data_IF_036761528817
#
_entry.id   IF_036761528817
#
_cell.length_a   1.000
_cell.length_b   1.000
_cell.length_c   1.000
_cell.angle_alpha   90.00
_cell.angle_beta   90.00
_cell.angle_gamma   90.00
#
_symmetry.space_group_name_H-M   'P 1'
#
loop_
_entity.id
_entity.type
_entity.pdbx_description
1 polymer ?
#
# COMPACT_ATOMS: atom_id res chain seq x y z
N UNK A 1 8.46 1.11 -11.76
CA UNK A 1 7.61 0.72 -11.43
C UNK A 1 7.31 1.49 -10.00
N UNK A 2 6.42 2.49 -9.40
CA UNK A 2 6.22 3.15 -8.22
C UNK A 2 5.16 3.14 -7.24
N UNK A 3 5.46 2.50 -6.25
CA UNK A 3 4.62 2.02 -4.82
C UNK A 3 5.07 3.27 -4.07
N UNK A 4 3.29 3.15 -3.50
CA UNK A 4 3.17 3.97 -2.29
C UNK A 4 3.16 3.13 -1.16
N UNK A 5 3.28 3.39 0.11
CA UNK A 5 3.25 2.76 1.19
C UNK A 5 2.58 3.61 2.10
N UNK A 6 1.62 3.38 3.00
CA UNK A 6 1.05 3.96 3.68
C UNK A 6 1.41 3.00 5.36
N UNK A 7 1.92 3.87 5.63
CA UNK A 7 2.20 3.31 7.63
C UNK A 7 3.83 2.71 7.62
N UNK A 8 4.66 3.49 8.67
CA UNK A 8 5.75 2.58 8.26
C UNK A 8 5.69 2.02 9.93
N UNK A 9 4.86 1.30 10.40
CA UNK A 9 5.10 0.30 11.57
C UNK A 9 5.62 -0.73 11.40
N UNK A 10 5.67 -1.64 11.91
CA UNK A 10 6.33 -3.03 11.64
C UNK A 10 6.15 -3.64 10.21
N UNK A 11 4.82 -3.60 9.57
CA UNK A 11 4.53 -4.02 8.57
C UNK A 11 4.97 -3.48 7.49
N UNK A 12 4.45 -2.04 7.05
CA UNK A 12 5.11 -0.75 6.24
C UNK A 12 6.46 -1.14 6.02
N UNK A 13 7.38 -0.89 7.21
CA UNK A 13 8.66 -0.60 7.42
C UNK A 13 9.17 -2.45 6.60
N UNK A 14 8.69 -3.54 6.78
CA UNK A 14 9.07 -5.05 6.53
C UNK A 14 8.72 -4.92 4.90
N UNK A 15 7.75 -4.05 4.32
CA UNK A 15 7.58 -4.03 2.68
C UNK A 15 8.45 -3.42 2.62
N UNK A 16 8.51 -2.03 3.03
CA UNK A 16 9.51 -1.24 2.28
C UNK A 16 10.81 -1.37 2.02
N UNK A 17 11.65 -2.19 3.14
CA UNK A 17 12.78 -2.95 2.76
C UNK A 17 13.01 -3.87 1.79
N UNK A 18 11.51 -5.16 1.64
CA UNK A 18 11.50 -6.08 1.04
C UNK A 18 11.15 -5.51 -0.46
N UNK A 19 10.63 -4.76 -0.99
CA UNK A 19 10.25 -3.81 -2.17
C UNK A 19 11.49 -3.40 -2.90
N UNK A 20 12.38 -2.61 -1.65
CA UNK A 20 13.64 -1.60 -2.07
C UNK A 20 14.08 -2.37 -2.56
N UNK A 21 14.33 -3.76 -2.06
CA UNK A 21 15.60 -4.89 -2.92
C UNK A 21 15.09 -5.46 -4.33
N UNK A 22 13.92 -5.12 -4.73
CA UNK A 22 13.24 -5.90 -6.18
C UNK A 22 13.84 -3.86 -7.39
N UNK A 23 14.54 -3.48 -6.51
CA UNK A 23 14.54 -2.18 -7.70
C UNK A 23 13.59 -1.36 -7.81
N UNK A 24 12.17 -1.53 -6.94
CA UNK A 24 11.09 -0.47 -7.37
C UNK A 24 10.97 0.43 -6.59
N UNK A 25 10.80 1.86 -7.25
CA UNK A 25 10.59 2.80 -6.68
C UNK A 25 9.65 3.50 -6.07
N UNK A 26 9.68 3.09 -4.02
CA UNK A 26 8.94 3.32 -3.44
C UNK A 26 8.51 4.66 -2.84
N UNK A 27 7.79 5.21 -2.37
CA UNK A 27 7.30 6.17 -1.13
C UNK A 27 6.79 5.96 -0.12
N UNK A 28 6.75 5.86 1.51
CA UNK A 28 6.81 5.38 2.57
C UNK A 28 6.27 6.69 3.22
N UNK A 29 4.68 6.49 3.68
CA UNK A 29 4.23 7.88 4.34
C UNK A 29 3.78 7.53 5.52
N UNK A 30 4.38 8.18 6.70
CA UNK A 30 3.84 8.25 8.02
C UNK A 30 3.90 9.82 8.40
N UNK A 31 2.98 9.50 9.63
CA UNK A 31 2.42 10.34 10.58
C UNK A 31 4.06 11.01 11.58
N UNK A 32 4.87 9.58 11.68
CA UNK A 32 5.65 9.72 12.74
C UNK A 32 7.15 10.04 12.02
N UNK A 33 7.32 11.44 11.49
CA UNK A 33 8.75 11.72 11.25
C UNK A 33 9.77 10.74 11.80
N UNK A 34 9.91 10.62 13.16
CA UNK A 34 10.94 9.40 13.58
C UNK A 34 10.99 8.16 13.43
N UNK A 35 9.97 7.85 12.70
CA UNK A 35 9.70 6.19 11.91
C UNK A 35 10.10 6.33 10.84
N UNK A 36 10.17 7.46 9.81
CA UNK A 36 10.38 7.24 8.58
C UNK A 36 12.31 7.52 8.76
N UNK A 37 12.87 8.06 9.20
CA UNK A 37 13.92 8.55 9.78
C UNK A 37 14.85 7.50 9.74
N UNK A 38 14.55 6.76 10.83
CA UNK A 38 15.47 5.91 11.03
C UNK A 38 15.48 4.61 9.54
N UNK A 39 14.55 4.49 8.58
CA UNK A 39 14.64 3.84 7.44
C UNK A 39 15.16 4.30 6.04
N UNK A 40 14.98 5.91 6.27
CA UNK A 40 15.86 6.59 4.70
C UNK A 40 17.03 6.77 4.85
N UNK A 41 17.75 6.22 6.07
CA UNK A 41 18.70 6.46 6.18
C UNK A 41 19.64 5.04 5.22
N UNK A 42 18.83 4.09 5.50
CA UNK A 42 19.36 2.90 4.80
C UNK A 42 18.85 2.32 3.77
N UNK A 43 18.11 2.59 2.98
CA UNK A 43 17.40 2.06 2.53
C UNK A 43 16.68 2.80 0.69
N UNK A 44 17.31 2.61 -0.01
CA UNK A 44 17.09 3.43 -1.89
C UNK A 44 15.54 3.25 -1.64
N UNK A 45 14.78 4.31 -0.72
CA UNK A 45 13.51 4.67 -0.91
C UNK A 45 13.28 6.32 -0.52
N UNK A 46 11.95 6.75 -0.79
CA UNK A 46 11.90 7.96 -0.35
C UNK A 46 10.76 8.07 0.77
N UNK A 47 10.65 8.54 1.73
CA UNK A 47 9.82 9.14 2.92
C UNK A 47 8.94 10.64 3.08
N UNK A 48 7.81 10.17 3.38
CA UNK A 48 6.46 11.58 3.34
C UNK A 48 6.19 11.73 4.22
N UNK A 49 6.25 12.54 4.94
CA UNK A 49 5.95 12.82 6.74
C UNK A 49 4.36 13.06 6.22
N UNK A 50 3.56 12.64 7.16
CA UNK A 50 1.89 13.37 6.74
C UNK A 50 1.23 12.43 7.04
N UNK A 51 -0.61 12.88 7.03
CA UNK A 51 -1.27 11.56 7.15
C UNK A 51 -1.88 10.93 5.87
N UNK A 52 -1.72 9.42 5.48
CA UNK A 52 -2.35 9.03 4.31
C UNK A 52 -3.68 9.11 4.20
N UNK A 53 -4.49 10.05 4.62
CA UNK A 53 -5.58 10.05 4.61
C UNK A 53 -6.13 11.62 4.33
N UNK A 54 -5.00 12.62 4.28
CA UNK A 54 -4.91 13.90 3.60
C UNK A 54 -4.86 14.07 2.52
N UNK A 55 -5.66 14.11 1.59
CA UNK A 55 -5.48 14.69 0.30
C UNK A 55 -4.25 15.49 -0.41
N UNK A 56 -3.82 15.94 0.34
CA UNK A 56 -2.99 17.37 -0.05
C UNK A 56 -1.25 16.01 0.62
N UNK A 57 -1.41 15.36 0.78
CA UNK A 57 -0.27 14.14 1.14
C UNK A 57 0.23 13.08 0.01
N UNK A 58 -1.32 12.74 -0.34
CA UNK A 58 -1.75 11.69 -1.44
C UNK A 58 -1.06 12.38 -2.94
N UNK A 59 -1.54 13.67 -3.06
CA UNK A 59 -1.38 14.29 -4.28
C UNK A 59 0.57 14.77 -4.16
N UNK A 60 0.83 15.21 -2.87
CA UNK A 60 2.49 15.07 -2.98
C UNK A 60 3.42 14.04 -3.20
N UNK A 61 2.72 12.92 -2.90
CA UNK A 61 3.67 11.24 -2.99
C UNK A 61 3.05 10.95 -4.50
N UNK A 62 2.03 11.73 -5.48
CA UNK A 62 1.67 11.38 -6.43
C UNK A 62 0.95 9.99 -6.64
N UNK A 63 0.59 9.79 -6.13
CA UNK A 63 -0.38 8.82 -6.01
C UNK A 63 -1.24 8.15 -7.05
N UNK A 64 -1.60 9.49 -8.15
CA UNK A 64 -2.40 9.86 -9.46
C UNK A 64 -1.12 8.61 -10.21
N UNK A 65 0.06 8.61 -9.99
CA UNK A 65 1.15 7.77 -11.13
C UNK A 65 1.84 6.60 -10.42
N UNK A 66 0.49 6.60 -9.29
CA UNK A 66 1.66 4.97 -8.63
C UNK A 66 0.89 3.77 -9.45
N UNK A 67 1.49 2.92 -9.72
CA UNK A 67 0.96 1.36 -9.84
C UNK A 67 0.31 0.51 -8.86
N UNK A 68 0.68 0.67 -7.71
CA UNK A 68 0.53 0.44 -6.31
C UNK A 68 0.14 0.89 -4.94
N UNK A 69 -0.77 1.17 -4.72
CA UNK A 69 -1.04 1.89 -3.17
C UNK A 69 -1.32 0.94 -2.41
N UNK A 70 -0.38 0.58 -1.24
CA UNK A 70 -0.48 -0.18 -0.04
C UNK A 70 -0.75 0.37 1.38
N UNK A 71 -2.07 0.04 2.20
CA UNK A 71 -1.88 0.85 3.36
C UNK A 71 -2.14 -0.17 4.31
N UNK A 72 -0.92 -0.16 5.46
CA UNK A 72 -0.39 -1.00 5.79
C UNK A 72 -0.67 -0.30 7.54
N UNK A 73 -1.13 0.73 7.99
CA UNK A 73 -1.33 1.08 9.53
C UNK A 73 -1.94 0.37 10.18
N UNK A 74 -1.81 0.67 11.84
CA UNK A 74 -2.14 -0.55 12.46
C UNK A 74 -4.56 -0.32 12.29
N UNK A 75 -5.00 0.17 12.08
CA UNK A 75 -6.11 0.83 11.63
C UNK A 75 -6.69 1.03 10.36
N UNK A 76 -7.85 -0.27 10.50
CA UNK A 76 -8.06 -0.82 9.20
C UNK A 76 -9.14 0.61 8.60
N UNK A 77 -10.11 0.76 9.52
CA UNK A 77 -10.47 2.01 8.48
C UNK A 77 -9.93 2.98 8.25
N UNK A 78 -9.07 2.87 8.60
CA UNK A 78 -8.05 4.39 7.66
C UNK A 78 -7.44 3.88 6.53
N UNK A 79 -6.70 2.80 6.75
CA UNK A 79 -6.68 1.76 5.46
C UNK A 79 -7.57 1.70 4.61
N UNK A 80 -8.55 1.38 4.08
CA UNK A 80 -9.92 1.48 3.64
C UNK A 80 -9.49 2.99 3.41
N UNK A 81 -10.30 3.73 4.07
CA UNK A 81 -10.63 5.00 3.59
C UNK A 81 -9.41 5.70 2.19
N UNK A 82 -8.39 5.27 3.09
CA UNK A 82 -6.81 6.14 2.24
C UNK A 82 -6.66 5.23 0.92
N UNK A 83 -7.18 3.79 1.06
CA UNK A 83 -7.36 3.16 -0.19
C UNK A 83 -7.88 4.08 -1.47
N UNK A 84 -9.43 3.87 -0.68
CA UNK A 84 -10.11 4.66 -1.58
C UNK A 84 -9.97 5.80 -1.84
N UNK A 85 -9.19 7.20 -1.33
CA UNK A 85 -9.08 8.26 -1.72
C UNK A 85 -7.49 7.92 -2.28
N UNK A 86 -6.82 7.39 -2.46
CA UNK A 86 -5.56 7.09 -3.63
C UNK A 86 -6.33 6.86 -4.87
N UNK A 87 -7.39 5.85 -4.88
CA UNK A 87 -7.85 4.94 -6.05
C UNK A 87 -8.43 6.61 -6.94
N UNK A 88 -9.00 7.27 -6.09
CA UNK A 88 -10.24 8.85 -6.46
C UNK A 88 -8.66 9.49 -7.07
N UNK A 89 -7.78 9.48 -6.67
CA UNK A 89 -6.57 10.60 -7.06
C UNK A 89 -6.53 9.89 -8.63
N UNK A 90 -6.01 8.99 -8.62
CA UNK A 90 -5.98 8.06 -9.75
C UNK A 90 -4.71 6.57 -9.63
N UNK A 91 -4.62 5.97 -8.27
CA UNK A 91 -3.84 4.92 -8.10
C UNK A 91 -4.35 3.91 -9.16
N UNK A 92 -3.26 3.25 -9.37
CA UNK A 92 -4.05 2.09 -10.65
C UNK A 92 -4.37 1.08 -9.78
N UNK A 93 -3.62 0.53 -8.52
CA UNK A 93 -4.20 -0.49 -7.71
C UNK A 93 -3.75 -0.02 -6.45
N UNK A 94 -5.07 -0.63 -5.36
CA UNK A 94 -4.76 -0.87 -3.88
C UNK A 94 -4.89 -1.81 -3.25
N UNK A 95 -4.51 -1.85 -1.97
CA UNK A 95 -4.26 -2.76 -1.56
C UNK A 95 -4.16 -2.42 0.49
N UNK A 96 -5.44 -2.80 0.90
CA UNK A 96 -5.48 -2.75 2.31
C UNK A 96 -5.52 -3.62 3.41
N UNK A 97 -4.59 -3.33 4.35
CA UNK A 97 -4.32 -3.97 5.78
C UNK A 97 -5.64 -4.66 6.45
N UNK A 98 -6.18 -5.52 6.45
CA UNK A 98 -7.45 -5.60 7.36
C UNK A 98 -7.18 -6.43 8.82
N UNK A 99 -7.62 -6.53 9.71
CA UNK A 99 -7.58 -7.16 11.12
C UNK A 99 -8.87 -7.93 11.24
N UNK A 100 -10.05 -7.51 10.29
CA UNK A 100 -11.47 -8.65 10.26
C UNK A 100 -11.76 -9.20 9.57
N UNK A 101 -11.96 -10.50 9.90
CA UNK A 101 -11.95 -11.77 8.70
C UNK A 101 -12.81 -11.71 8.31
N UNK A 102 -13.95 -10.81 8.83
CA UNK A 102 -15.35 -11.00 7.98
C UNK A 102 -15.35 -10.29 7.05
N UNK A 103 -14.50 -8.96 6.85
CA UNK A 103 -14.42 -8.39 5.32
C UNK A 103 -13.80 -9.48 4.12
N UNK A 104 -13.11 -10.76 4.58
CA UNK A 104 -12.65 -11.24 3.34
C UNK A 104 -14.01 -11.97 2.84
N UNK A 105 -15.17 -12.45 3.35
CA UNK A 105 -16.05 -13.06 3.12
C UNK A 105 -16.35 -12.54 1.26
N UNK A 106 -17.06 -13.46 0.06
CA UNK A 106 -16.95 -12.99 -0.54
C UNK A 106 -18.38 -12.34 -1.05
N UNK A 107 -19.07 -12.22 0.06
CA UNK A 107 -19.99 -11.43 -0.84
C UNK A 107 -20.06 -10.00 -0.47
N UNK A 108 -19.11 -9.39 0.45
CA UNK A 108 -18.60 -8.16 0.36
C UNK A 108 -17.72 -8.23 -0.01
N UNK A 109 -16.85 -8.42 -1.38
CA UNK A 109 -15.67 -8.73 -1.79
C UNK A 109 -16.16 -7.05 -3.22
N UNK A 110 -17.21 -7.37 -3.73
CA UNK A 110 -17.65 -5.89 -4.09
C UNK A 110 -17.56 -4.55 -3.39
N UNK A 111 -18.66 -4.86 -2.22
CA UNK A 111 -18.55 -3.64 -1.83
C UNK A 111 -17.03 -2.94 -1.41
N UNK A 112 -16.00 -3.31 -1.28
CA UNK A 112 -14.89 -2.94 -1.44
C UNK A 112 -14.31 -2.32 -2.41
N UNK A 113 -14.50 -3.34 -3.62
CA UNK A 113 -13.97 -2.69 -5.45
C UNK A 113 -14.67 -1.22 -5.14
N UNK A 114 -16.12 -1.80 -4.73
CA UNK A 114 -16.50 0.11 -5.03
C UNK A 114 -16.47 0.98 -4.16
N UNK A 115 -15.75 1.11 -3.37
CA UNK A 115 -15.30 1.87 -2.40
C UNK A 115 -13.76 2.22 -3.02
N UNK A 116 -13.06 1.55 -3.56
CA UNK A 116 -11.99 1.92 -5.03
C UNK A 116 -10.62 1.05 -4.03
N UNK A 117 -11.38 -0.54 -2.84
CA UNK A 117 -9.91 -1.03 -2.62
C UNK A 117 -10.11 -2.42 -3.20
N UNK A 118 -9.07 -2.48 -4.05
CA UNK A 118 -9.14 -3.66 -5.00
C UNK A 118 -8.72 -4.73 -3.79
N UNK A 119 -8.04 -4.85 -3.22
CA UNK A 119 -7.77 -6.18 -2.65
C UNK A 119 -7.70 -5.94 -0.72
N UNK A 120 -7.88 -6.78 -0.16
CA UNK A 120 -7.68 -6.91 1.18
C UNK A 120 -6.75 -8.12 2.07
N UNK A 121 -6.22 -7.37 2.50
CA UNK A 121 -4.72 -8.07 2.85
C UNK A 121 -4.73 -8.47 4.53
N UNK A 122 -4.65 -9.47 4.85
CA UNK A 122 -4.61 -9.58 6.63
C UNK A 122 -2.76 -9.58 6.83
N UNK A 123 -2.47 -9.41 8.00
CA UNK A 123 -1.34 -8.69 8.41
C UNK A 123 0.00 -9.82 8.51
N UNK A 124 -0.60 -11.15 8.95
CA UNK A 124 0.21 -12.20 8.73
C UNK A 124 0.84 -12.70 7.67
N UNK A 125 -0.10 -12.30 6.08
CA UNK A 125 0.51 -12.41 5.22
C UNK A 125 1.84 -11.40 4.51
N UNK A 126 1.70 -10.03 4.68
CA UNK A 126 2.96 -9.27 4.60
C UNK A 126 4.02 -9.64 4.96
N UNK A 127 4.06 -10.60 6.41
CA UNK A 127 5.37 -11.19 6.96
C UNK A 127 5.69 -12.42 6.01
N UNK A 128 4.50 -12.80 5.22
CA UNK A 128 5.49 -14.08 4.59
C UNK A 128 5.43 -13.67 3.32
N UNK A 129 6.38 -15.13 2.51
CA UNK A 129 7.26 -14.99 0.92
C UNK A 129 5.09 -14.78 0.01
N UNK A 130 4.54 -15.35 0.32
CA UNK A 130 2.61 -15.65 -0.29
C UNK A 130 2.63 -14.36 -0.47
N UNK A 131 3.06 -13.42 0.20
CA UNK A 131 2.12 -12.35 -0.17
C UNK A 131 2.87 -11.38 -1.04
N UNK A 132 4.62 -11.52 -1.53
CA UNK A 132 5.41 -11.18 -2.05
C UNK A 132 5.13 -11.36 -3.56
N UNK A 133 4.92 -13.16 -3.64
CA UNK A 133 4.51 -13.91 -4.95
C UNK A 133 2.89 -13.23 -5.23
N UNK A 134 2.42 -13.07 -4.33
CA UNK A 134 0.68 -12.44 -4.78
C UNK A 134 1.29 -11.00 -5.65
N UNK A 135 1.71 -10.22 -4.79
CA UNK A 135 1.77 -9.05 -5.37
C UNK A 135 2.33 -8.88 -6.83
N UNK A 136 3.25 -10.11 -6.68
CA UNK A 136 4.39 -9.82 -8.45
C UNK A 136 3.30 -10.51 -8.73
N UNK A 137 2.40 -12.03 -9.03
CA UNK A 137 1.46 -12.05 -9.62
C UNK A 137 0.78 -11.89 -10.23
N UNK A 138 -0.15 -10.78 -9.36
CA UNK A 138 -1.30 -9.60 -9.72
C UNK A 138 -0.57 -9.10 -10.55
N UNK A 139 0.65 -8.29 -10.50
CA UNK A 139 1.04 -7.50 -11.34
C UNK A 139 1.59 -8.20 -12.38
N UNK A 140 2.34 -9.21 -12.39
CA UNK A 140 2.65 -9.53 -13.99
C UNK A 140 1.17 -9.85 -14.69
N UNK A 141 0.29 -10.61 -14.29
CA UNK A 141 -1.10 -10.67 -14.87
C UNK A 141 -1.39 -9.46 -15.73
N UNK A 142 -1.24 -8.01 -14.71
CA UNK A 142 -1.70 -7.08 -15.66
C UNK A 142 -1.18 -6.45 -16.45
N UNK A 143 0.41 -6.82 -16.48
CA UNK A 143 1.46 -6.34 -17.78
C UNK A 143 1.46 -6.96 -18.74
N UNK A 144 1.33 -8.34 -18.31
CA UNK A 144 1.17 -9.67 -19.57
C UNK A 144 -0.28 -9.52 -20.12
N UNK A 145 -1.36 -8.72 -19.66
CA UNK A 145 -2.48 -8.39 -20.61
C UNK A 145 -2.54 -7.50 -21.28
N UNK A 146 -1.31 -6.27 -21.05
CA UNK A 146 -1.54 -5.25 -21.52
C UNK A 146 -0.22 -5.48 -23.63
N UNK A 147 0.33 -6.29 -23.65
CA UNK A 147 0.99 -6.75 -24.46
C UNK A 147 0.74 -7.45 -24.83
#
# INVERSE_FOLDING_TARGET
MKIVIAGAGEVGTHLAKLLSKEGLDIILIDNDENKLHAIDANYNLMTMTGSPTAFKVLKNAKVDKCDLFIAVTPFETRNIVSCSFAKKLGARKTVARIDNYEFLKPEYQQYFAEMGVDDLIYPENFASLEIRTALQHSWARNFTMAS
#
